data_IF_084529183729
#
_entry.id   IF_084529183729
#
_cell.length_a   1.000
_cell.length_b   1.000
_cell.length_c   1.000
_cell.angle_alpha   90.00
_cell.angle_beta   90.00
_cell.angle_gamma   90.00
#
_symmetry.space_group_name_H-M   'P 1'
#
loop_
_entity.id
_entity.type
_entity.pdbx_description
1 polymer ?
#
# COMPACT_ATOMS: atom_id res chain seq x y z
N UNK A 1 -3.01 -2.79 24.83
CA UNK A 1 -3.79 -3.02 24.47
C UNK A 1 -3.26 -3.41 23.82
N UNK A 2 -3.88 -3.41 23.17
CA UNK A 2 -3.72 -3.66 22.56
C UNK A 2 -4.20 -3.22 21.12
N UNK A 3 -5.10 -3.31 20.36
CA UNK A 3 -5.10 -3.08 19.13
C UNK A 3 -4.17 -3.05 18.14
N UNK A 4 -3.78 -4.32 17.94
CA UNK A 4 -2.99 -4.76 17.14
C UNK A 4 -3.39 -4.66 15.73
N UNK A 5 -4.43 -5.03 15.61
CA UNK A 5 -5.20 -4.83 14.20
C UNK A 5 -5.57 -3.81 14.03
N UNK A 6 -5.34 -2.43 14.21
CA UNK A 6 -5.59 -1.07 13.59
C UNK A 6 -5.28 -0.83 12.44
N UNK A 7 -6.57 -0.49 11.81
CA UNK A 7 -5.61 0.04 10.58
C UNK A 7 -5.52 1.26 10.64
N UNK A 8 -4.23 1.51 9.90
CA UNK A 8 -3.30 2.77 9.81
C UNK A 8 -3.54 3.35 8.38
N UNK A 9 -4.48 4.16 8.01
CA UNK A 9 -4.19 4.05 6.56
C UNK A 9 -3.28 5.10 5.98
N UNK A 10 -3.20 6.28 7.23
CA UNK A 10 -1.61 7.37 6.89
C UNK A 10 -0.20 6.44 6.64
N UNK A 11 -0.15 5.25 7.36
CA UNK A 11 1.33 4.50 7.89
C UNK A 11 1.02 3.74 6.06
N UNK A 12 -0.28 2.97 5.84
CA UNK A 12 0.13 2.05 4.19
C UNK A 12 -0.10 3.44 3.42
N UNK A 13 0.06 4.49 3.27
CA UNK A 13 -0.18 5.46 2.60
C UNK A 13 1.29 5.80 2.05
N UNK A 14 1.95 5.62 3.22
CA UNK A 14 3.19 6.53 2.93
C UNK A 14 4.00 5.15 2.53
N UNK A 15 4.11 3.94 3.41
CA UNK A 15 4.88 3.06 2.60
C UNK A 15 4.94 2.67 0.89
N UNK A 16 3.04 2.27 0.60
CA UNK A 16 2.94 2.80 -1.02
C UNK A 16 4.05 4.18 -1.32
N UNK A 17 3.94 4.98 -1.35
CA UNK A 17 4.70 6.08 -1.31
C UNK A 17 5.84 5.76 -1.76
N UNK A 18 6.56 5.32 -0.48
CA UNK A 18 7.93 5.06 -0.88
C UNK A 18 8.33 3.96 -1.43
N UNK A 19 8.00 2.87 -1.53
CA UNK A 19 7.70 1.79 -2.81
C UNK A 19 7.82 2.19 -3.77
N UNK A 20 6.72 2.83 -3.97
CA UNK A 20 6.51 3.64 -5.95
C UNK A 20 8.21 4.57 -5.99
N UNK A 21 8.06 5.22 -5.15
CA UNK A 21 9.49 5.88 -5.63
C UNK A 21 10.63 5.32 -5.46
N UNK A 22 11.16 4.22 -4.51
CA UNK A 22 11.91 3.72 -4.49
C UNK A 22 12.05 2.79 -5.69
N UNK A 23 10.42 2.17 -6.51
CA UNK A 23 10.73 1.37 -7.69
C UNK A 23 10.44 1.88 -9.12
N UNK A 24 10.30 3.15 -9.02
CA UNK A 24 9.95 4.40 -9.93
C UNK A 24 8.72 3.87 -10.60
N UNK A 25 7.80 3.51 -9.99
CA UNK A 25 6.42 3.26 -10.61
C UNK A 25 5.50 4.12 -10.36
N UNK A 26 4.61 4.34 -11.22
CA UNK A 26 3.56 5.61 -11.13
C UNK A 26 2.63 5.10 -10.60
N UNK A 27 1.40 5.65 -9.91
CA UNK A 27 0.25 5.71 -9.84
C UNK A 27 -0.70 5.03 -10.92
N UNK A 28 -0.34 5.27 -12.24
CA UNK A 28 -1.05 4.40 -13.61
C UNK A 28 -0.78 3.21 -13.53
N UNK A 29 0.57 3.12 -13.64
CA UNK A 29 1.05 2.01 -13.45
C UNK A 29 1.00 0.81 -12.33
N UNK A 30 0.84 1.24 -11.19
CA UNK A 30 0.65 0.51 -9.82
C UNK A 30 -0.89 0.20 -10.39
N UNK A 31 -1.81 1.15 -10.12
CA UNK A 31 -3.36 0.77 -10.39
C UNK A 31 -3.54 -0.44 -11.36
N UNK A 32 -3.04 -0.12 -12.97
CA UNK A 32 -2.99 -1.08 -13.63
C UNK A 32 -2.45 -2.43 -13.04
N UNK A 33 -1.17 -2.65 -12.98
CA UNK A 33 -0.68 -3.58 -11.82
C UNK A 33 -1.84 -4.12 -10.90
N UNK A 34 -2.23 -3.46 -10.29
CA UNK A 34 -3.63 -4.29 -8.81
C UNK A 34 -5.31 -4.32 -9.73
N UNK A 35 -5.07 -4.06 -10.72
CA UNK A 35 -6.70 -4.30 -11.30
C UNK A 35 -7.60 -3.29 -10.54
N UNK A 36 -6.95 -2.02 -10.12
CA UNK A 36 -8.08 -0.77 -9.94
C UNK A 36 -7.86 -0.12 -10.65
N UNK A 37 -8.94 1.14 -10.70
CA UNK A 37 -8.72 2.07 -11.59
C UNK A 37 -7.86 3.26 -10.68
N UNK A 38 -6.88 4.43 -11.52
CA UNK A 38 -5.98 4.79 -11.03
C UNK A 38 -6.91 6.01 -10.25
N UNK A 39 -8.08 6.35 -11.16
CA UNK A 39 -8.58 7.18 -9.58
C UNK A 39 -8.82 6.63 -8.41
N UNK A 40 -9.36 5.44 -8.26
CA UNK A 40 -9.22 5.00 -6.95
C UNK A 40 -7.83 5.08 -5.78
N UNK A 41 -6.73 4.70 -6.60
CA UNK A 41 -5.39 4.78 -5.97
C UNK A 41 -5.19 5.99 -6.09
N UNK A 42 -5.41 7.03 -6.54
CA UNK A 42 -4.85 8.85 -6.62
C UNK A 42 -5.88 8.59 -5.49
N UNK A 43 -7.29 8.66 -5.18
CA UNK A 43 -7.76 9.32 -3.81
C UNK A 43 -7.28 8.67 -2.55
N UNK A 44 -6.91 7.46 -2.65
CA UNK A 44 -6.34 6.81 -1.45
C UNK A 44 -4.79 7.99 -1.19
N UNK A 45 -4.53 7.42 -2.41
CA UNK A 45 -2.73 8.27 -1.78
C UNK A 45 -3.04 10.00 -1.74
N UNK A 46 -4.04 10.80 -1.79
CA UNK A 46 -3.64 11.68 -1.80
C UNK A 46 -4.81 11.96 -0.29
N UNK A 47 -5.31 11.46 0.27
CA UNK A 47 -5.49 10.84 1.53
C UNK A 47 -7.18 11.45 1.55
N UNK A 48 -7.45 11.67 0.19
CA UNK A 48 -9.29 11.47 0.26
C UNK A 48 -10.25 10.65 0.51
N UNK A 49 -9.60 9.17 0.97
CA UNK A 49 -10.29 8.25 0.98
C UNK A 49 -9.06 7.60 1.85
N UNK A 50 -9.88 6.67 3.09
CA UNK A 50 -8.85 5.95 3.38
C UNK A 50 -9.44 4.26 3.70
N UNK A 51 -9.80 4.04 2.47
CA UNK A 51 -9.89 2.91 2.17
C UNK A 51 -9.72 2.75 1.04
N UNK A 52 -8.81 1.34 0.47
CA UNK A 52 -8.31 1.08 -0.24
C UNK A 52 -8.78 -0.75 -0.74
N UNK A 53 -9.36 -0.82 0.61
CA UNK A 53 -9.56 -2.46 0.30
C UNK A 53 -8.47 -3.93 0.71
N UNK A 54 -8.39 -4.48 1.40
CA UNK A 54 -7.70 -5.69 1.56
C UNK A 54 -7.23 -6.22 0.21
N UNK A 55 -8.49 -6.46 -0.15
CA UNK A 55 -7.87 -7.48 -2.03
C UNK A 55 -6.61 -5.97 -2.39
N UNK A 56 -6.87 -5.48 -2.32
CA UNK A 56 -5.67 -4.28 -3.23
C UNK A 56 -4.77 -4.15 -2.81
N UNK A 57 -4.31 -3.83 -1.29
CA UNK A 57 -2.75 -3.94 -0.04
C UNK A 57 -2.29 -5.01 -0.67
N UNK A 58 -3.22 -6.86 -0.99
CA UNK A 58 -2.40 -7.77 -0.94
C UNK A 58 -1.63 -8.21 -1.98
N UNK A 59 -2.92 -6.91 -3.22
CA UNK A 59 -1.50 -7.07 -4.23
C UNK A 59 -0.79 -6.16 -4.54
N UNK A 60 -0.64 -4.87 -3.56
CA UNK A 60 0.55 -4.29 -3.81
C UNK A 60 1.55 -4.74 -3.43
N UNK A 61 0.91 -5.32 -1.67
CA UNK A 61 1.98 -6.33 -1.55
C UNK A 61 3.37 -7.10 -2.42
N UNK A 62 2.32 -7.93 -3.62
CA UNK A 62 2.91 -8.82 -4.34
C UNK A 62 3.83 -7.48 -5.34
N UNK A 63 3.40 -6.97 -5.77
CA UNK A 63 3.68 -6.07 -6.73
C UNK A 63 5.45 -5.86 -6.29
N UNK A 64 5.30 -5.41 -5.26
CA UNK A 64 6.65 -5.02 -4.44
C UNK A 64 7.58 -6.05 -3.92
N UNK A 65 6.42 -7.18 -3.88
CA UNK A 65 7.42 -8.35 -3.14
C UNK A 65 7.98 -7.79 -1.84
N UNK A 66 6.88 -7.42 -1.01
CA UNK A 66 7.13 -7.18 0.66
C UNK A 66 5.67 -7.91 1.36
N UNK A 67 5.97 -8.04 2.51
CA UNK A 67 4.77 -8.42 3.48
C UNK A 67 3.57 -7.49 3.39
N UNK A 68 2.35 -8.03 3.49
CA UNK A 68 1.25 -7.14 4.11
C UNK A 68 1.61 -6.45 5.14
N UNK A 69 2.32 -7.06 6.56
CA UNK A 69 2.66 -6.82 7.52
C UNK A 69 3.76 -5.35 7.43
N UNK A 70 4.46 -5.42 6.18
CA UNK A 70 5.47 -4.33 6.31
C UNK A 70 4.56 -3.53 5.77
N UNK A 71 3.31 -3.43 5.18
CA UNK A 71 2.55 -2.38 4.55
C UNK A 71 1.61 -1.79 5.41
N UNK A 72 1.15 -2.77 6.29
CA UNK A 72 0.46 -2.79 7.17
C UNK A 72 1.30 -1.62 8.68
N UNK A 73 2.06 -1.54 8.53
CA UNK A 73 3.09 -0.94 8.98
C UNK A 73 3.18 -2.01 10.94
N UNK A 74 2.96 -3.22 10.54
CA UNK A 74 3.91 -3.44 11.68
C UNK A 74 4.79 -3.95 11.96
N UNK A 75 5.31 -4.24 10.99
CA UNK A 75 6.75 -4.47 11.01
C UNK A 75 7.93 -3.51 9.99
N UNK A 76 8.74 -2.87 10.54
CA UNK A 76 9.65 -1.68 10.31
C UNK A 76 10.45 -1.96 8.87
N UNK A 77 10.69 -3.47 9.08
CA UNK A 77 11.21 -3.87 7.80
C UNK A 77 11.19 -4.94 6.71
N UNK A 78 11.56 -4.84 5.87
CA UNK A 78 10.72 -5.40 4.72
C UNK A 78 11.65 -7.39 4.71
N UNK A 79 10.58 -8.03 5.04
CA UNK A 79 10.98 -9.76 4.86
C UNK A 79 12.19 -9.22 3.73
N UNK A 80 13.70 -9.73 3.40
CA UNK A 80 13.94 -10.47 2.41
C UNK A 80 13.56 -11.95 2.13
N UNK A 81 13.03 -11.91 1.43
CA UNK A 81 12.55 -13.10 0.20
C UNK A 81 13.87 -14.57 0.44
#
# INVERSE_FOLDING_TARGET
MSNENVYLPGKIRDRIQDLMKANKVTQAELAARIGCSESMLSRFISGKTDKLGDENIIRIARVFNVSTDFLLGEVDMSPTA
#
